data_IF_945289430681
#
_entry.id   IF_945289430681
#
_cell.length_a   1.000
_cell.length_b   1.000
_cell.length_c   1.000
_cell.angle_alpha   90.00
_cell.angle_beta   90.00
_cell.angle_gamma   90.00
#
_symmetry.space_group_name_H-M   'P 1'
#
loop_
_entity.id
_entity.type
_entity.pdbx_description
1 polymer ?
#
# COMPACT_ATOMS: atom_id res chain seq x y z
N UNK A 1 -15.40 28.45 -0.84
CA UNK A 1 -14.58 29.62 -0.21
C UNK A 1 -13.53 30.08 0.13
N UNK A 2 -12.59 29.81 -0.13
CA UNK A 2 -11.23 29.59 -0.22
C UNK A 2 -10.61 30.71 -1.54
N UNK A 3 -11.48 30.39 -2.55
CA UNK A 3 -11.04 31.50 -3.71
C UNK A 3 -11.50 32.53 -3.40
N UNK A 4 -12.98 33.22 -2.44
CA UNK A 4 -13.70 34.13 -2.89
C UNK A 4 -12.82 34.80 -1.36
N UNK A 5 -11.99 34.05 -0.50
CA UNK A 5 -11.07 34.90 0.57
C UNK A 5 -10.00 35.50 -0.15
N UNK A 6 -9.31 34.73 -1.03
CA UNK A 6 -8.53 35.03 -1.51
C UNK A 6 -8.59 36.11 -2.73
N UNK A 7 -9.64 36.38 -3.16
CA UNK A 7 -10.24 37.65 -4.04
C UNK A 7 -10.27 38.89 -3.31
N UNK A 8 -10.97 38.58 -1.74
CA UNK A 8 -11.17 39.41 -0.51
C UNK A 8 -9.78 40.15 -0.29
N UNK A 9 -9.43 39.17 0.25
CA UNK A 9 -7.05 39.05 0.72
C UNK A 9 -6.83 40.23 -0.63
N UNK A 10 -6.89 39.87 -2.08
CA UNK A 10 -6.68 41.00 -2.98
C UNK A 10 -6.84 42.08 -2.69
N UNK A 11 -8.39 42.59 -2.54
CA UNK A 11 -9.14 43.58 -2.64
C UNK A 11 -8.55 44.12 -1.27
N UNK A 12 -8.23 43.85 0.03
CA UNK A 12 -7.82 44.27 1.56
C UNK A 12 -6.37 44.84 0.86
N UNK A 13 -5.72 43.89 0.07
CA UNK A 13 -4.09 44.79 -0.26
C UNK A 13 -4.39 46.09 -1.13
N UNK A 14 -5.40 46.69 -1.55
CA UNK A 14 -5.60 48.10 -1.94
C UNK A 14 -6.64 49.21 -1.12
N UNK A 15 -6.66 48.11 -0.02
CA UNK A 15 -7.68 49.32 0.92
C UNK A 15 -6.48 49.86 1.89
N UNK A 16 -5.61 48.99 1.82
CA UNK A 16 -4.48 49.02 2.85
C UNK A 16 -3.48 50.02 2.36
N UNK A 17 -3.10 50.35 1.49
CA UNK A 17 -2.85 51.44 0.57
C UNK A 17 -3.42 52.96 0.94
N UNK A 18 -4.77 52.59 0.93
CA UNK A 18 -5.58 54.09 1.00
C UNK A 18 -5.06 54.50 2.47
N UNK A 19 -5.72 53.34 3.35
CA UNK A 19 -5.01 53.31 4.62
C UNK A 19 -4.01 54.01 5.36
N UNK A 20 -2.62 53.74 4.21
CA UNK A 20 -1.60 54.18 4.82
C UNK A 20 -1.44 55.82 4.02
N UNK A 21 -1.77 56.21 3.45
CA UNK A 21 -2.32 57.39 2.64
C UNK A 21 -3.28 58.32 3.27
N UNK A 22 -4.15 57.89 4.22
CA UNK A 22 -4.58 58.41 5.38
C UNK A 22 -4.04 58.65 6.05
N UNK A 23 -3.21 57.97 6.93
CA UNK A 23 -2.64 58.31 7.81
C UNK A 23 -1.14 58.75 7.53
N UNK A 24 -0.42 58.83 6.61
CA UNK A 24 0.10 60.48 6.13
C UNK A 24 -0.42 61.51 5.40
N UNK A 25 -1.52 61.66 4.97
CA UNK A 25 -2.28 62.96 5.22
C UNK A 25 -3.05 63.37 6.69
N UNK A 26 -3.02 62.72 7.19
CA UNK A 26 -3.25 63.17 8.79
C UNK A 26 -1.57 63.42 9.36
N UNK A 27 -0.82 62.33 9.72
CA UNK A 27 0.24 63.31 10.19
C UNK A 27 1.06 64.64 9.25
N UNK A 28 0.70 64.40 7.96
CA UNK A 28 1.25 65.95 7.78
C UNK A 28 0.36 67.07 7.77
N UNK A 29 -0.87 67.06 8.25
CA UNK A 29 -1.66 68.14 8.73
C UNK A 29 -1.80 68.50 10.11
N UNK A 30 -1.19 67.44 11.17
CA UNK A 30 -1.30 67.70 12.35
C UNK A 30 -0.25 68.95 12.66
N UNK A 31 0.98 69.15 12.25
CA UNK A 31 1.52 70.58 12.62
C UNK A 31 0.93 72.22 12.02
N UNK A 32 -0.11 72.03 11.18
CA UNK A 32 -0.73 73.26 10.70
C UNK A 32 -2.15 73.61 11.49
N UNK A 33 -2.26 72.54 12.67
CA UNK A 33 -3.72 72.83 13.50
C UNK A 33 -3.09 73.08 15.10
N UNK A 34 -3.69 73.64 15.82
CA UNK A 34 -3.93 73.87 17.59
C UNK A 34 -4.55 72.97 17.98
N UNK A 35 -4.27 72.54 19.13
CA UNK A 35 -5.33 71.97 20.37
C UNK A 35 -6.21 71.14 19.86
N UNK A 36 -7.89 72.07 19.98
CA UNK A 36 -8.91 70.76 19.96
C UNK A 36 -9.38 70.03 18.20
N UNK A 37 -8.51 70.91 17.02
CA UNK A 37 -8.66 70.19 16.00
C UNK A 37 -7.30 69.20 15.91
N UNK A 38 -5.99 69.52 16.17
CA UNK A 38 -5.26 68.59 16.22
C UNK A 38 -5.45 66.83 17.08
N UNK A 39 -6.24 67.07 18.13
CA UNK A 39 -6.65 66.15 19.06
C UNK A 39 -8.14 65.45 18.13
N UNK A 40 -8.62 66.20 17.86
CA UNK A 40 -9.84 65.28 16.69
C UNK A 40 -8.65 64.96 15.71
N UNK A 41 -7.96 65.12 14.95
CA UNK A 41 -7.59 65.07 13.98
C UNK A 41 -6.79 63.39 14.09
N UNK A 42 -6.01 63.17 15.18
CA UNK A 42 -5.09 61.99 15.72
C UNK A 42 -6.19 61.11 16.44
N UNK A 43 -7.59 61.47 16.90
CA UNK A 43 -8.26 60.71 17.40
C UNK A 43 -8.66 59.71 16.42
N UNK A 44 -9.27 60.37 14.94
CA UNK A 44 -9.95 59.73 13.93
C UNK A 44 -8.84 59.04 13.17
N UNK A 45 -7.46 59.24 13.15
CA UNK A 45 -6.50 58.72 12.42
C UNK A 45 -6.48 57.37 13.25
N UNK A 46 -6.19 57.70 14.49
CA UNK A 46 -6.15 56.16 15.60
C UNK A 46 -6.93 55.32 15.59
N UNK A 47 -8.33 55.68 15.14
CA UNK A 47 -9.82 54.72 14.96
C UNK A 47 -9.43 54.25 13.58
N UNK A 48 -9.19 54.90 12.69
CA UNK A 48 -9.02 54.09 11.38
C UNK A 48 -7.82 53.00 11.67
N UNK A 49 -6.73 53.42 11.85
CA UNK A 49 -5.53 52.40 12.53
C UNK A 49 -5.87 51.28 13.11
N UNK A 50 -6.92 51.58 14.33
CA UNK A 50 -7.31 50.71 14.87
C UNK A 50 -8.36 49.62 14.46
N UNK A 51 -9.47 50.14 13.76
CA UNK A 51 -10.08 48.84 12.91
C UNK A 51 -9.53 48.26 11.51
N UNK A 52 -8.50 49.39 11.34
CA UNK A 52 -7.70 48.26 10.19
C UNK A 52 -6.93 47.09 9.97
N UNK A 53 -6.38 47.71 11.87
CA UNK A 53 -5.46 46.39 12.24
C UNK A 53 -6.42 45.06 12.67
N UNK A 54 -8.03 45.33 13.28
CA UNK A 54 -8.89 44.60 13.34
C UNK A 54 -9.38 43.94 12.71
N UNK A 55 -9.56 44.96 11.08
CA UNK A 55 -9.78 43.77 9.52
C UNK A 55 -8.82 42.72 9.49
N UNK A 56 -7.76 43.17 8.87
CA UNK A 56 -6.25 42.40 9.34
C UNK A 56 -6.35 40.86 10.03
N UNK A 57 -6.35 41.52 11.82
CA UNK A 57 -6.68 40.36 12.22
C UNK A 57 -7.80 39.70 12.07
N UNK A 58 -8.99 39.33 11.55
CA UNK A 58 -10.20 39.10 11.44
C UNK A 58 -10.28 38.24 10.20
N UNK A 59 -9.41 38.96 8.80
CA UNK A 59 -9.11 38.10 7.97
C UNK A 59 -8.37 36.96 7.78
N UNK A 60 -7.19 37.37 8.71
CA UNK A 60 -6.17 36.17 8.63
C UNK A 60 -6.42 35.12 9.42
N UNK A 61 -7.50 35.47 10.77
CA UNK A 61 -8.52 34.22 11.57
C UNK A 61 -9.07 33.36 10.33
N UNK A 62 -9.86 34.13 9.46
CA UNK A 62 -10.95 33.35 8.48
C UNK A 62 -9.97 32.66 7.55
N UNK A 63 -8.57 33.07 7.26
CA UNK A 63 -8.17 32.34 6.18
C UNK A 63 -7.90 31.05 6.83
N UNK A 64 -6.95 31.54 7.88
CA UNK A 64 -6.47 29.90 9.08
C UNK A 64 -7.99 28.74 9.47
N UNK A 65 -9.35 28.98 9.37
CA UNK A 65 -10.15 28.73 9.64
C UNK A 65 -10.46 27.98 8.63
N UNK A 66 -10.43 28.74 7.33
CA UNK A 66 -11.10 27.87 5.85
C UNK A 66 -9.79 26.78 5.45
N UNK A 67 -8.73 27.07 5.81
CA UNK A 67 -7.12 26.13 5.83
C UNK A 67 -7.40 25.20 6.09
N UNK A 68 -8.01 24.74 7.89
CA UNK A 68 -7.98 24.11 8.36
C UNK A 68 -9.17 23.34 8.32
N UNK A 69 -10.40 23.64 7.70
CA UNK A 69 -11.85 22.91 7.36
C UNK A 69 -10.99 22.17 5.78
N UNK A 70 -10.50 22.86 5.05
CA UNK A 70 -10.52 21.98 4.12
C UNK A 70 -9.50 21.16 4.17
N UNK A 71 -8.60 21.04 5.07
CA UNK A 71 -7.63 20.30 5.62
C UNK A 71 -7.85 19.11 5.51
N UNK A 72 -8.89 19.14 6.99
CA UNK A 72 -10.35 18.16 7.33
C UNK A 72 -10.92 17.54 6.86
N UNK A 73 -11.08 18.04 5.66
CA UNK A 73 -12.11 17.05 4.77
C UNK A 73 -11.37 16.37 3.53
N UNK A 74 -9.97 17.25 2.99
CA UNK A 74 -8.88 16.56 2.35
C UNK A 74 -8.62 15.24 3.16
N UNK A 75 -8.74 15.52 4.48
CA UNK A 75 -7.99 14.16 5.07
C UNK A 75 -9.15 12.58 5.22
N UNK A 76 -9.82 13.31 5.63
CA UNK A 76 -11.42 12.01 5.66
C UNK A 76 -11.28 11.90 4.20
N UNK A 77 -11.60 12.86 2.93
CA UNK A 77 -12.02 12.18 1.68
C UNK A 77 -10.62 10.98 1.70
N UNK A 78 -9.17 11.07 1.57
CA UNK A 78 -7.96 10.44 1.19
C UNK A 78 -8.34 9.26 1.96
N UNK A 79 -8.74 9.26 3.85
CA UNK A 79 -9.22 7.96 4.43
C UNK A 79 -10.15 6.91 3.82
N UNK A 80 -11.26 7.74 2.87
CA UNK A 80 -12.36 6.92 2.44
C UNK A 80 -11.53 6.58 1.09
N UNK A 81 -11.13 6.89 0.45
CA UNK A 81 -10.26 6.30 -0.82
C UNK A 81 -9.17 5.27 -0.41
N UNK A 82 -8.73 5.41 0.61
CA UNK A 82 -8.11 4.33 1.05
C UNK A 82 -8.47 2.94 1.32
N UNK A 83 -9.54 3.29 2.09
CA UNK A 83 -10.09 2.43 2.70
C UNK A 83 -10.98 1.36 1.46
N UNK A 84 -11.66 2.05 0.82
CA UNK A 84 -12.31 1.48 -0.04
C UNK A 84 -11.25 0.75 -0.84
N UNK A 85 -9.91 0.92 -1.62
CA UNK A 85 -8.78 0.81 -2.26
C UNK A 85 -8.44 -1.10 -1.67
N UNK A 86 -8.42 -0.60 -0.10
CA UNK A 86 -7.56 -1.71 0.55
C UNK A 86 -9.35 -3.06 0.28
N UNK A 87 -10.20 -2.10 0.70
CA UNK A 87 -11.35 -3.62 0.71
C UNK A 87 -11.36 -4.49 -0.97
N UNK A 88 -10.95 -3.47 -1.50
CA UNK A 88 -10.91 -4.20 -3.37
C UNK A 88 -9.17 -4.92 -3.11
N UNK A 89 -8.64 -4.77 -2.48
CA UNK A 89 -7.60 -5.57 -2.45
C UNK A 89 -7.20 -6.86 -1.46
N UNK A 90 -8.24 -6.41 -0.74
CA UNK A 90 -8.69 -8.12 0.31
C UNK A 90 -9.66 -8.76 -0.43
N UNK A 91 -10.58 -8.31 -1.72
CA UNK A 91 -11.17 -9.10 -1.93
C UNK A 91 -10.88 -9.81 -3.05
N UNK A 92 -9.83 -9.20 -4.04
CA UNK A 92 -8.81 -9.98 -4.89
C UNK A 92 -8.26 -10.78 -3.96
N UNK A 93 -7.47 -10.39 -2.98
CA UNK A 93 -6.98 -11.95 -2.50
C UNK A 93 -7.44 -12.56 -1.69
N UNK A 94 -8.64 -12.50 -1.44
CA UNK A 94 -9.67 -13.77 -1.09
C UNK A 94 -10.75 -14.47 -2.17
N UNK A 95 -10.02 -14.43 -3.48
CA UNK A 95 -10.26 -15.54 -4.55
C UNK A 95 -9.93 -16.53 -4.50
N UNK A 96 -10.76 -17.59 -4.40
CA UNK A 96 -10.99 -18.96 -4.47
C UNK A 96 -11.06 -19.77 -5.50
N UNK A 97 -9.54 -19.44 -5.90
CA UNK A 97 -9.17 -20.38 -7.59
C UNK A 97 -8.73 -21.74 -7.04
N UNK A 98 -9.04 -22.88 -7.48
CA UNK A 98 -8.25 -24.20 -7.35
C UNK A 98 -7.59 -24.46 -8.31
N UNK A 99 -6.00 -24.16 -8.31
CA UNK A 99 -5.30 -24.80 -9.14
C UNK A 99 -5.61 -26.42 -9.64
N UNK A 100 -4.79 -26.75 -10.99
CA UNK A 100 -4.94 -28.00 -11.57
C UNK A 100 -3.67 -28.41 -11.23
N UNK A 101 -2.50 -28.10 -11.85
CA UNK A 101 -1.13 -28.38 -11.54
C UNK A 101 -0.26 -27.35 -11.60
N UNK A 102 0.66 -27.42 -11.62
CA UNK A 102 1.84 -26.92 -11.12
C UNK A 102 1.88 -25.39 -11.73
N UNK A 103 1.00 -25.20 -13.19
CA UNK A 103 1.57 -23.95 -13.85
C UNK A 103 0.18 -23.39 -13.46
N UNK A 104 -0.99 -24.28 -13.19
CA UNK A 104 -2.28 -23.02 -12.46
C UNK A 104 -1.87 -22.35 -11.05
N UNK A 105 -1.03 -22.83 -10.27
CA UNK A 105 -0.47 -22.66 -8.81
C UNK A 105 0.54 -21.13 -9.52
N UNK A 106 1.31 -21.53 -10.11
CA UNK A 106 2.34 -20.45 -10.50
C UNK A 106 1.41 -19.31 -11.55
N UNK A 107 0.74 -19.44 -11.89
CA UNK A 107 0.07 -17.97 -12.40
C UNK A 107 -0.89 -17.47 -11.16
N UNK A 108 -1.70 -18.12 -10.35
CA UNK A 108 -1.98 -17.45 -9.26
C UNK A 108 -1.09 -16.79 -8.74
N UNK A 109 0.26 -17.25 -7.91
CA UNK A 109 1.12 -16.87 -7.80
C UNK A 109 1.54 -15.45 -8.03
N UNK A 110 1.92 -15.46 -9.67
CA UNK A 110 2.45 -14.08 -10.28
C UNK A 110 1.14 -13.24 -10.47
N UNK A 111 -0.38 -13.44 -9.81
CA UNK A 111 -1.31 -12.38 -9.76
C UNK A 111 -0.57 -11.67 -8.41
N UNK A 112 -0.85 -12.89 -7.42
CA UNK A 112 -0.39 -12.45 -5.91
C UNK A 112 0.43 -11.37 -5.75
N UNK A 113 1.68 -11.65 -6.70
CA UNK A 113 2.85 -10.76 -6.76
C UNK A 113 2.36 -9.38 -7.53
N UNK A 114 1.67 -8.98 -8.32
CA UNK A 114 0.74 -7.83 -8.86
C UNK A 114 0.03 -6.89 -8.15
N UNK A 115 -0.55 -7.92 -7.32
CA UNK A 115 -1.36 -7.13 -5.84
C UNK A 115 -0.28 -6.61 -5.24
N UNK A 116 0.89 -7.35 -4.87
CA UNK A 116 1.71 -6.39 -4.45
C UNK A 116 2.44 -5.43 -4.11
N UNK A 117 2.49 -5.31 -5.83
CA UNK A 117 3.68 -4.20 -6.42
C UNK A 117 2.51 -3.00 -6.64
N UNK A 118 0.83 -3.04 -6.15
CA UNK A 118 -0.02 -2.52 -6.21
C UNK A 118 0.16 -1.87 -4.60
N UNK A 119 0.02 -2.77 -3.30
CA UNK A 119 0.23 -2.04 -2.53
C UNK A 119 1.48 -1.43 -2.08
N UNK A 120 2.71 -1.75 -2.72
CA UNK A 120 3.75 -1.35 -2.45
C UNK A 120 3.94 0.56 -3.16
N UNK A 121 3.22 0.00 -3.99
CA UNK A 121 2.78 1.45 -4.98
C UNK A 121 2.17 2.87 -4.74
N UNK A 122 0.90 2.09 -3.50
CA UNK A 122 -0.07 3.00 -2.42
C UNK A 122 1.11 3.51 -1.96
N UNK A 123 2.02 3.17 -0.72
CA UNK A 123 2.78 2.97 0.18
C UNK A 123 2.56 4.91 0.75
N UNK A 124 3.19 5.44 -0.79
CA UNK A 124 3.08 6.84 -0.41
C UNK A 124 1.95 7.95 0.02
N UNK A 125 0.55 7.05 -0.70
CA UNK A 125 -0.52 7.89 -0.62
C UNK A 125 -1.12 7.51 0.88
N UNK A 126 -0.54 6.61 1.63
CA UNK A 126 -0.81 6.10 2.98
C UNK A 126 0.09 6.98 3.58
N UNK A 127 1.33 7.66 3.93
CA UNK A 127 2.29 8.53 3.93
C UNK A 127 1.68 9.78 3.64
N UNK A 128 1.39 10.62 2.61
CA UNK A 128 0.50 11.59 2.54
C UNK A 128 -0.63 11.59 3.29
N UNK A 129 -1.37 11.23 3.46
CA UNK A 129 -2.70 10.86 4.35
C UNK A 129 -2.37 11.17 5.79
N UNK A 130 -1.48 10.15 6.43
CA UNK A 130 -0.86 10.35 7.58
C UNK A 130 0.00 11.65 8.17
N UNK A 131 0.55 11.58 7.15
CA UNK A 131 1.10 13.41 7.39
C UNK A 131 0.17 14.50 7.75
N UNK A 132 -0.94 14.36 6.64
CA UNK A 132 -1.75 15.50 6.60
C UNK A 132 -2.80 15.16 8.06
N UNK A 133 -2.84 13.59 8.58
CA UNK A 133 -3.46 13.72 9.89
C UNK A 133 -2.46 14.44 11.04
N UNK A 134 -1.50 13.70 10.94
CA UNK A 134 -0.39 14.49 11.81
C UNK A 134 -0.50 15.56 12.20
N UNK A 135 -0.29 16.36 10.93
CA UNK A 135 -0.50 18.51 10.82
C UNK A 135 -1.68 18.61 11.47
N UNK A 136 -3.07 18.29 11.09
CA UNK A 136 -4.33 18.41 11.64
C UNK A 136 -4.29 18.31 13.29
N UNK A 137 -3.84 17.13 13.91
CA UNK A 137 -3.07 16.78 15.46
C UNK A 137 -2.45 17.84 16.22
N UNK A 138 -1.12 18.15 15.41
CA UNK A 138 0.02 18.98 16.30
C UNK A 138 -1.25 20.34 16.13
N UNK A 139 -1.67 20.98 15.25
CA UNK A 139 -2.63 22.52 14.82
C UNK A 139 -4.07 22.12 16.23
N UNK A 140 -4.20 20.77 16.94
CA UNK A 140 -5.84 20.42 17.64
C UNK A 140 -6.50 21.18 17.01
N UNK A 141 -6.54 20.71 16.27
CA UNK A 141 -8.13 20.86 15.31
C UNK A 141 -9.26 20.65 16.03
N UNK A 142 -10.23 20.89 15.92
CA UNK A 142 -12.20 21.09 16.63
C UNK A 142 -11.99 19.76 16.72
N UNK A 143 -11.63 19.06 15.25
CA UNK A 143 -11.94 17.52 15.11
C UNK A 143 -10.66 16.74 15.41
N UNK A 144 -9.91 16.65 16.50
CA UNK A 144 -8.73 15.80 16.53
C UNK A 144 -9.24 14.37 16.92
N UNK A 145 -9.85 14.08 17.74
CA UNK A 145 -10.03 12.98 18.23
C UNK A 145 -10.80 12.22 16.93
N UNK A 146 -11.48 12.24 15.88
CA UNK A 146 -11.95 11.90 14.84
C UNK A 146 -10.95 11.60 14.09
N UNK A 147 -9.77 12.41 13.81
CA UNK A 147 -8.67 12.46 13.03
C UNK A 147 -7.69 11.31 13.81
N UNK A 148 -7.69 11.38 14.81
CA UNK A 148 -6.96 10.34 15.64
C UNK A 148 -7.25 8.84 15.56
N UNK A 149 -8.66 8.85 15.93
CA UNK A 149 -9.29 7.30 15.61
C UNK A 149 -9.16 6.94 13.63
N UNK A 150 -9.03 8.01 13.05
CA UNK A 150 -8.96 7.38 11.20
C UNK A 150 -7.47 7.39 11.14
N UNK A 151 -6.27 7.69 11.83
CA UNK A 151 -5.16 7.47 11.82
C UNK A 151 -4.76 6.39 11.84
N UNK A 152 -5.16 5.85 13.34
CA UNK A 152 -5.24 4.45 13.97
C UNK A 152 -5.40 3.28 12.98
N UNK A 153 -7.05 3.98 12.98
CA UNK A 153 -7.52 2.50 11.86
C UNK A 153 -7.02 2.32 10.73
N UNK A 154 -6.31 3.49 10.14
CA UNK A 154 -5.97 3.31 8.22
C UNK A 154 -4.47 2.81 8.70
N UNK A 155 -3.58 2.71 10.27
CA UNK A 155 -2.32 2.02 10.00
C UNK A 155 -2.60 0.96 10.25
N UNK A 156 -3.63 0.70 11.41
CA UNK A 156 -4.25 -0.90 11.13
C UNK A 156 -4.78 -1.78 10.18
N UNK A 157 -5.46 -1.32 9.84
CA UNK A 157 -5.81 -1.82 8.51
C UNK A 157 -4.73 -2.07 7.17
N UNK A 158 -3.77 -1.14 7.17
CA UNK A 158 -2.56 -0.96 6.11
C UNK A 158 -1.96 -2.51 6.86
N UNK A 159 -1.32 -2.58 7.75
CA UNK A 159 -0.66 -3.31 8.70
C UNK A 159 -1.65 -4.72 8.34
N UNK A 160 -2.98 -4.70 8.63
CA UNK A 160 -3.52 -6.25 8.60
C UNK A 160 -3.26 -6.52 6.63
N UNK A 161 -3.74 -5.76 5.70
CA UNK A 161 -3.58 -5.55 4.67
C UNK A 161 -2.12 -6.45 3.90
N UNK A 162 -0.93 -5.88 4.84
CA UNK A 162 0.56 -6.86 4.35
C UNK A 162 0.39 -7.92 5.11
N UNK A 163 -0.05 -8.49 6.32
CA UNK A 163 -0.29 -10.04 6.64
C UNK A 163 -1.21 -10.59 6.29
N UNK A 164 -2.21 -9.85 5.57
CA UNK A 164 -2.96 -10.97 5.01
C UNK A 164 -2.24 -11.37 3.70
N UNK A 165 -1.79 -10.75 2.76
CA UNK A 165 -1.19 -10.05 1.67
C UNK A 165 0.25 -12.03 2.02
N UNK A 166 1.18 -11.66 2.86
CA UNK A 166 2.00 -12.51 3.36
C UNK A 166 1.26 -13.75 3.73
N UNK A 167 0.69 -13.93 4.29
CA UNK A 167 -0.51 -15.40 4.76
C UNK A 167 -0.69 -16.05 3.38
N UNK A 168 -0.94 -15.50 2.76
CA UNK A 168 -1.60 -16.09 1.33
C UNK A 168 -0.26 -16.47 0.37
N UNK A 169 0.18 -15.56 0.43
CA UNK A 169 2.03 -15.98 -0.41
C UNK A 169 2.75 -17.09 0.01
N UNK A 170 2.80 -17.18 1.36
CA UNK A 170 3.12 -18.52 2.08
C UNK A 170 2.34 -19.71 1.99
N UNK A 171 1.15 -20.00 1.67
CA UNK A 171 0.02 -20.52 1.72
C UNK A 171 0.48 -21.19 0.02
N UNK A 172 0.43 -19.90 -0.99
CA UNK A 172 0.84 -20.35 -2.15
C UNK A 172 2.14 -21.28 -2.81
N UNK A 173 2.92 -20.69 -1.35
CA UNK A 173 3.94 -21.83 -1.83
C UNK A 173 3.97 -22.80 -1.05
N UNK A 174 3.56 -23.08 -0.51
CA UNK A 174 3.20 -24.51 0.08
C UNK A 174 2.28 -25.55 -0.71
N UNK A 175 0.92 -24.66 -1.20
CA UNK A 175 0.38 -25.15 -2.88
C UNK A 175 1.57 -25.75 -3.91
N UNK A 176 2.28 -24.94 -3.76
CA UNK A 176 3.24 -25.38 -5.62
C UNK A 176 3.85 -26.25 -4.83
N UNK A 177 4.63 -26.48 -3.56
CA UNK A 177 5.68 -27.39 -3.09
C UNK A 177 4.58 -28.78 -3.76
N UNK A 178 3.43 -29.07 -2.71
CA UNK A 178 2.70 -30.24 -2.89
C UNK A 178 2.15 -30.76 -4.60
N UNK A 179 1.61 -30.06 -5.16
CA UNK A 179 1.44 -30.05 -6.87
C UNK A 179 2.93 -30.53 -7.35
N UNK A 180 4.19 -29.92 -7.16
CA UNK A 180 5.21 -30.36 -7.69
C UNK A 180 5.51 -31.80 -7.01
N UNK A 181 5.67 -31.66 -5.80
CA UNK A 181 5.57 -33.08 -5.67
C UNK A 181 4.68 -34.02 -6.15
N UNK A 182 3.35 -33.75 -6.28
CA UNK A 182 2.40 -34.80 -7.22
C UNK A 182 2.66 -35.17 -8.04
N UNK A 183 2.87 -34.10 -8.92
CA UNK A 183 3.71 -34.29 -10.63
C UNK A 183 4.76 -35.44 -10.48
N UNK A 184 5.66 -35.07 -9.55
CA UNK A 184 6.99 -36.04 -9.25
C UNK A 184 6.95 -37.07 -9.24
N UNK A 185 6.01 -37.73 -8.29
CA UNK A 185 5.57 -38.81 -7.98
C UNK A 185 4.62 -39.65 -8.96
N UNK A 186 3.90 -39.14 -9.69
CA UNK A 186 3.38 -39.86 -10.34
C UNK A 186 4.34 -39.60 -11.79
N UNK A 187 4.92 -39.08 -12.16
CA UNK A 187 6.23 -39.38 -12.93
C UNK A 187 6.91 -40.38 -12.66
N UNK A 188 7.37 -40.69 -10.98
CA UNK A 188 8.17 -41.70 -10.56
C UNK A 188 7.57 -43.41 -10.32
N UNK A 189 6.15 -42.97 -10.11
CA UNK A 189 5.46 -44.28 -10.41
C UNK A 189 4.69 -44.80 -11.61
N UNK A 190 5.01 -44.59 -12.70
CA UNK A 190 4.71 -44.34 -14.09
C UNK A 190 6.24 -45.17 -14.01
N UNK A 191 7.15 -44.27 -14.15
CA UNK A 191 8.53 -44.88 -14.21
C UNK A 191 8.80 -47.06 -13.74
N UNK A 192 8.44 -46.73 -12.24
CA UNK A 192 8.24 -47.83 -11.61
C UNK A 192 7.28 -48.84 -11.98
N UNK A 193 5.80 -49.07 -12.45
CA UNK A 193 5.23 -49.33 -13.13
C UNK A 193 5.45 -50.38 -14.46
N UNK A 194 6.26 -49.42 -15.05
CA UNK A 194 7.09 -49.44 -16.33
C UNK A 194 8.44 -50.81 -16.18
N UNK A 195 8.50 -50.62 -15.50
CA UNK A 195 9.71 -51.90 -15.19
C UNK A 195 9.37 -53.28 -14.86
N UNK A 196 7.69 -53.30 -14.42
CA UNK A 196 7.43 -54.82 -13.64
C UNK A 196 7.25 -55.82 -14.51
N UNK A 197 6.75 -55.19 -15.75
CA UNK A 197 6.71 -56.51 -16.72
C UNK A 197 7.66 -57.12 -17.32
N UNK A 198 9.15 -56.32 -16.96
CA UNK A 198 10.44 -56.92 -17.45
C UNK A 198 10.93 -57.87 -16.09
N UNK A 199 10.84 -57.16 -14.84
CA UNK A 199 11.27 -57.90 -13.39
C UNK A 199 10.57 -59.21 -12.87
N UNK A 200 8.99 -59.59 -13.69
CA UNK A 200 8.20 -60.29 -13.67
C UNK A 200 8.73 -61.72 -14.33
N UNK A 201 9.76 -61.39 -15.43
CA UNK A 201 9.80 -62.53 -16.38
C UNK A 201 10.90 -63.08 -15.94
N UNK A 202 9.96 -64.68 -16.08
CA UNK A 202 11.02 -65.83 -15.66
C UNK A 202 11.94 -66.06 -16.64
N UNK A 203 11.66 -65.69 -17.61
CA UNK A 203 12.47 -66.14 -19.02
C UNK A 203 14.39 -66.32 -19.28
N UNK A 204 14.89 -66.83 -19.37
CA UNK A 204 16.71 -66.68 -19.03
C UNK A 204 16.68 -67.35 -20.09
N UNK A 205 16.55 -67.59 -21.27
CA UNK A 205 16.93 -67.75 -23.00
C UNK A 205 17.21 -69.51 -22.77
N UNK A 206 17.17 -69.96 -23.84
CA UNK A 206 17.68 -71.56 -23.81
C UNK A 206 19.01 -71.57 -24.50
N UNK A 207 19.38 -70.72 -24.91
CA UNK A 207 20.87 -70.83 -25.62
C UNK A 207 21.75 -69.85 -25.10
N UNK A 208 22.66 -70.04 -25.25
CA UNK A 208 24.19 -68.74 -24.57
C UNK A 208 23.94 -67.42 -25.45
N UNK A 209 23.30 -67.32 -26.50
CA UNK A 209 23.48 -65.64 -26.95
C UNK A 209 22.47 -65.37 -26.27
N UNK A 210 21.33 -65.90 -26.38
CA UNK A 210 19.85 -65.66 -25.36
C UNK A 210 20.34 -64.69 -24.46
N UNK A 211 20.82 -66.01 -23.62
CA UNK A 211 20.88 -65.45 -21.91
C UNK A 211 21.93 -64.25 -22.08
N UNK A 212 22.60 -63.75 -22.38
CA UNK A 212 24.12 -63.26 -22.47
C UNK A 212 23.64 -61.62 -23.21
N UNK A 213 22.24 -61.90 -24.09
CA UNK A 213 21.66 -60.55 -24.39
C UNK A 213 20.46 -60.69 -23.41
N UNK A 214 19.96 -61.57 -22.27
CA UNK A 214 19.44 -60.87 -21.38
C UNK A 214 19.72 -60.20 -20.11
N UNK A 215 21.60 -60.75 -20.15
CA UNK A 215 22.38 -59.97 -19.15
C UNK A 215 22.41 -58.58 -19.32
N UNK A 216 23.08 -58.72 -20.66
CA UNK A 216 23.05 -56.90 -21.50
C UNK A 216 21.84 -56.05 -20.91
N UNK A 217 20.90 -56.87 -20.87
CA UNK A 217 19.32 -55.65 -20.89
C UNK A 217 19.40 -55.53 -19.33
N UNK A 218 19.81 -56.36 -18.26
CA UNK A 218 19.84 -56.12 -16.65
C UNK A 218 20.88 -55.38 -16.47
N UNK A 219 21.99 -55.66 -17.28
CA UNK A 219 22.67 -54.37 -17.03
C UNK A 219 22.12 -52.67 -17.43
N UNK A 220 21.69 -52.72 -18.47
CA UNK A 220 20.88 -51.56 -18.97
C UNK A 220 20.00 -50.79 -17.93
N UNK A 221 19.10 -51.96 -17.31
CA UNK A 221 18.11 -51.70 -16.41
C UNK A 221 18.90 -51.47 -14.96
N UNK A 222 19.96 -51.80 -14.90
CA UNK A 222 20.81 -51.14 -13.52
C UNK A 222 20.81 -49.68 -13.22
N UNK A 223 21.56 -49.49 -14.59
CA UNK A 223 22.10 -48.19 -15.02
C UNK A 223 20.65 -47.22 -14.90
N UNK A 224 20.13 -47.11 -15.45
CA UNK A 224 18.92 -46.44 -15.74
C UNK A 224 18.15 -46.50 -14.29
N UNK A 225 18.27 -47.61 -13.49
CA UNK A 225 17.81 -47.43 -12.09
C UNK A 225 18.20 -46.45 -11.10
N UNK A 226 19.92 -46.24 -11.39
CA UNK A 226 20.63 -45.29 -10.70
C UNK A 226 20.35 -44.67 -10.82
N UNK A 227 19.79 -44.07 -12.12
CA UNK A 227 19.89 -42.47 -12.75
C UNK A 227 18.81 -41.99 -12.11
N UNK A 228 17.52 -43.02 -11.64
CA UNK A 228 16.58 -42.50 -10.74
C UNK A 228 16.76 -41.86 -9.11
N UNK A 229 17.75 -42.68 -8.83
CA UNK A 229 17.87 -42.00 -7.10
C UNK A 229 17.81 -40.53 -7.02
N UNK A 230 18.51 -39.76 -7.39
CA UNK A 230 17.67 -38.11 -8.10
C UNK A 230 17.00 -37.91 -7.48
N UNK A 231 15.69 -38.81 -8.04
CA UNK A 231 14.64 -38.08 -8.52
C UNK A 231 13.99 -38.52 -7.06
N UNK A 232 14.06 -39.52 -6.58
CA UNK A 232 13.48 -40.34 -5.00
C UNK A 232 14.51 -39.50 -4.27
N UNK A 233 15.27 -39.22 -3.84
CA UNK A 233 16.01 -38.17 -3.30
C UNK A 233 15.37 -36.59 -3.52
N UNK A 234 14.94 -36.06 -4.15
CA UNK A 234 14.37 -34.99 -4.39
C UNK A 234 13.32 -35.10 -3.82
N UNK A 235 11.95 -35.90 -4.18
CA UNK A 235 10.63 -36.23 -3.59
C UNK A 235 10.94 -36.28 -2.14
N UNK A 236 11.92 -37.29 -2.06
CA UNK A 236 12.32 -37.27 -0.17
C UNK A 236 12.39 -36.05 0.81
N UNK A 237 13.10 -34.99 -0.17
CA UNK A 237 13.51 -33.43 0.34
C UNK A 237 12.28 -32.88 0.39
N UNK A 238 11.54 -32.74 -0.25
CA UNK A 238 9.99 -32.02 -0.23
C UNK A 238 8.82 -32.46 0.90
N UNK A 239 9.26 -33.68 1.18
CA UNK A 239 8.12 -34.63 2.03
C UNK A 239 8.81 -33.75 3.77
N UNK A 240 10.00 -34.17 3.89
CA UNK A 240 11.45 -33.18 4.88
C UNK A 240 10.73 -31.84 5.44
N UNK A 241 10.27 -31.05 5.04
CA UNK A 241 10.13 -29.43 4.53
C UNK A 241 8.36 -29.24 5.13
N UNK A 242 7.90 -30.20 5.04
CA UNK A 242 6.48 -30.30 5.08
C UNK A 242 6.45 -31.33 6.69
N UNK A 243 7.20 -31.77 7.32
CA UNK A 243 6.63 -32.41 8.94
C UNK A 243 7.50 -31.36 9.83
N UNK A 244 7.61 -30.64 9.57
CA UNK A 244 8.13 -29.66 11.13
C UNK A 244 6.92 -28.45 11.61
N UNK A 245 6.13 -28.61 11.58
CA UNK A 245 4.73 -28.46 12.15
C UNK A 245 3.82 -29.06 12.81
#
# INVERSE_FOLDING_TARGET
LQRKHATFEYELSRLGSQVEGLIEAANALLPSYAADKERLICDRRDEVIHAWRQLQCSTEQRKVHLLDAADVHRFFAMVRELRMWMEVMRTEMATKEKPRDVSGVELLMNNHRSLKAEIDAREENFSICLSLGRTLLNRRHPREEDVREKCIQLVTERIQLSDQWTERWETLQLLLEVYQFARDAEVADAWLMAQEPYLASKDLGETLDETLALLKKHLAFERAAATQEERFLALQKLTTVSCIE
#
